data_IF_124822516321
#
_entry.id   IF_124822516321
#
_cell.length_a   1.000
_cell.length_b   1.000
_cell.length_c   1.000
_cell.angle_alpha   90.00
_cell.angle_beta   90.00
_cell.angle_gamma   90.00
#
_symmetry.space_group_name_H-M   'P 1'
#
loop_
_entity.id
_entity.type
_entity.pdbx_description
1 polymer ?
#
# COMPACT_ATOMS: atom_id res chain seq x y z
N UNK A 1 -9.56 -12.55 -5.86
CA UNK A 1 -8.89 -11.38 -6.56
C UNK A 1 -7.59 -10.82 -6.88
N UNK A 2 -7.19 -10.71 -7.84
CA UNK A 2 -5.54 -10.85 -8.20
C UNK A 2 -5.54 -9.23 -7.79
N UNK A 3 -4.47 -8.95 -7.27
CA UNK A 3 -4.04 -7.26 -7.20
C UNK A 3 -3.35 -7.32 -8.39
N UNK A 4 -3.37 -5.80 -8.57
CA UNK A 4 -3.15 -5.10 -10.05
C UNK A 4 -1.64 -5.42 -9.86
N UNK A 5 -1.07 -5.25 -11.09
CA UNK A 5 0.48 -5.59 -11.34
C UNK A 5 0.92 -4.18 -11.06
N UNK A 6 0.79 -2.71 -11.41
CA UNK A 6 1.67 -1.82 -11.15
C UNK A 6 1.53 -1.61 -9.77
N UNK A 7 0.91 -2.03 -8.56
CA UNK A 7 0.85 -2.02 -7.30
C UNK A 7 1.75 -3.36 -7.28
N UNK A 8 1.72 -4.91 -7.44
CA UNK A 8 2.32 -5.12 -6.92
C UNK A 8 3.57 -4.91 -7.53
N UNK A 9 4.23 -4.30 -8.78
CA UNK A 9 5.66 -3.55 -8.60
C UNK A 9 5.84 -2.55 -8.12
N UNK A 10 5.07 -1.88 -7.78
CA UNK A 10 5.59 -0.74 -6.33
C UNK A 10 5.69 -1.25 -5.13
N UNK A 11 5.14 -2.16 -4.47
CA UNK A 11 5.45 -2.84 -3.35
C UNK A 11 6.86 -3.31 -3.54
N UNK A 12 7.22 -4.15 -4.78
CA UNK A 12 8.45 -4.59 -4.65
C UNK A 12 9.93 -3.71 -5.04
N UNK A 13 9.73 -2.52 -5.21
CA UNK A 13 10.28 -1.49 -5.62
C UNK A 13 10.51 -0.48 -4.46
N UNK A 14 9.06 -0.01 -3.54
CA UNK A 14 8.99 0.55 -2.48
C UNK A 14 10.31 0.32 -1.38
N UNK A 15 10.96 1.63 -1.17
CA UNK A 15 11.88 1.70 -0.04
C UNK A 15 10.92 1.91 1.26
N UNK A 16 11.63 2.19 2.77
CA UNK A 16 10.94 2.38 3.52
C UNK A 16 10.19 3.73 3.50
N UNK A 17 11.09 4.86 3.32
CA UNK A 17 10.76 6.24 2.59
C UNK A 17 9.92 6.59 1.51
N UNK A 18 9.65 5.65 0.75
CA UNK A 18 8.53 5.24 -0.30
C UNK A 18 7.21 5.14 -0.02
N UNK A 19 6.70 4.72 1.63
CA UNK A 19 5.42 5.21 1.98
C UNK A 19 5.49 5.95 2.89
N UNK A 20 4.24 6.55 3.05
CA UNK A 20 3.61 7.44 3.66
C UNK A 20 2.28 6.96 4.51
N UNK A 21 2.21 7.29 5.53
CA UNK A 21 0.23 7.90 6.00
C UNK A 21 -0.28 9.06 5.32
N UNK A 22 -1.35 8.34 4.89
CA UNK A 22 -2.47 9.68 4.08
C UNK A 22 -3.79 9.43 4.34
N UNK A 23 -5.03 10.23 4.50
CA UNK A 23 -6.39 10.24 4.72
C UNK A 23 -7.07 10.17 3.22
N UNK A 24 -6.20 10.45 2.10
CA UNK A 24 -6.83 10.47 0.82
C UNK A 24 -7.28 9.95 0.25
N UNK A 25 -7.65 8.72 0.44
CA UNK A 25 -8.37 7.67 -0.21
C UNK A 25 -9.69 7.16 0.88
N UNK A 26 -9.24 7.86 2.24
CA UNK A 26 -10.76 6.98 2.68
C UNK A 26 -11.06 8.03 3.97
N UNK A 27 -10.65 9.23 4.22
CA UNK A 27 -10.73 9.64 5.43
C UNK A 27 -10.09 9.19 6.64
N UNK A 28 -9.87 8.20 6.47
CA UNK A 28 -8.67 6.96 7.62
C UNK A 28 -7.39 7.06 7.64
N UNK A 29 -6.60 7.21 8.10
CA UNK A 29 -5.46 6.92 8.17
C UNK A 29 -4.87 5.60 7.66
N UNK A 30 -4.49 5.41 6.58
CA UNK A 30 -3.78 4.78 6.14
C UNK A 30 -1.85 4.94 5.79
N UNK A 31 -1.89 3.78 5.57
CA UNK A 31 -0.04 3.72 4.70
C UNK A 31 -0.02 3.11 3.47
N UNK A 32 0.21 4.29 2.52
CA UNK A 32 0.19 4.46 1.64
C UNK A 32 1.77 4.11 0.75
N UNK A 33 2.18 3.47 -0.40
CA UNK A 33 3.10 4.16 -1.59
C UNK A 33 2.70 5.29 -1.59
N UNK A 34 4.39 6.43 -1.79
CA UNK A 34 4.53 7.86 -2.13
C UNK A 34 4.27 8.08 -3.28
N UNK A 35 2.88 7.51 -4.02
CA UNK A 35 2.89 8.20 -4.95
C UNK A 35 2.21 10.21 -5.71
N UNK A 36 2.44 10.24 -6.22
CA UNK A 36 2.19 12.03 -7.14
C UNK A 36 0.78 12.40 -6.58
N UNK A 37 -0.33 11.36 -6.08
CA UNK A 37 -1.62 11.91 -5.34
C UNK A 37 -1.62 11.74 -4.48
N UNK A 38 -0.37 10.88 -3.72
CA UNK A 38 -0.52 10.77 -2.16
C UNK A 38 0.29 11.83 -1.45
N UNK A 39 1.66 11.98 -2.38
CA UNK A 39 2.57 13.67 -1.66
C UNK A 39 1.70 14.81 -1.85
N UNK A 40 0.89 14.86 -3.36
CA UNK A 40 -0.03 16.52 -3.32
C UNK A 40 -1.33 16.39 -2.43
N UNK A 41 -1.89 15.02 -2.12
CA UNK A 41 -2.92 14.99 -0.60
C UNK A 41 -2.32 15.20 0.84
N UNK A 42 -1.25 14.96 0.54
CA UNK A 42 -0.28 15.18 2.13
C UNK A 42 0.28 16.78 2.43
N UNK A 43 0.25 17.77 1.50
CA UNK A 43 1.09 18.90 0.88
C UNK A 43 0.07 19.70 2.38
N UNK A 44 0.49 20.53 2.70
CA UNK A 44 0.03 21.87 3.92
C UNK A 44 -1.33 22.56 2.92
N UNK A 45 -1.09 22.70 1.63
CA UNK A 45 -1.77 23.76 1.41
C UNK A 45 -3.42 22.68 0.56
N UNK A 46 -2.91 21.12 0.70
CA UNK A 46 -4.07 20.31 0.20
C UNK A 46 -5.46 20.60 1.19
N UNK A 47 -6.31 20.74 0.35
CA UNK A 47 -7.81 20.48 1.07
C UNK A 47 -7.47 19.11 1.82
N UNK A 48 -8.17 19.61 3.46
CA UNK A 48 -8.53 18.64 4.22
C UNK A 48 -9.17 17.41 4.22
N UNK A 49 -9.03 16.20 4.02
CA UNK A 49 -9.33 15.17 3.17
C UNK A 49 -10.97 14.91 4.52
N UNK A 50 -11.74 14.74 3.84
CA UNK A 50 -13.35 14.60 4.16
C UNK A 50 -13.38 13.21 5.22
N UNK A 51 -14.35 13.22 6.34
CA UNK A 51 -14.39 12.05 7.57
C UNK A 51 -14.62 10.44 6.13
N UNK A 52 -14.37 9.30 6.76
CA UNK A 52 -14.39 8.21 6.65
C UNK A 52 -15.83 8.12 6.80
N UNK A 53 -17.26 7.54 5.76
CA UNK A 53 -16.82 7.17 4.57
C UNK A 53 -16.65 8.23 3.19
N UNK A 54 -17.12 9.57 3.42
CA UNK A 54 -17.30 10.16 2.51
C UNK A 54 -16.08 10.33 1.51
N UNK A 55 -14.95 10.57 2.54
CA UNK A 55 -13.63 10.85 1.31
C UNK A 55 -13.33 9.22 0.53
N UNK A 56 -14.20 8.07 1.01
CA UNK A 56 -13.81 6.53 -0.09
C UNK A 56 -14.84 6.56 -0.85
N UNK A 57 -16.27 7.25 -0.91
CA UNK A 57 -16.39 7.64 -1.64
C UNK A 57 -16.31 8.33 -2.76
N UNK A 58 -15.91 9.69 -2.31
CA UNK A 58 -15.11 10.90 -3.44
C UNK A 58 -14.16 10.27 -4.07
N UNK A 59 -13.19 9.12 -3.61
CA UNK A 59 -11.99 9.26 -4.01
C UNK A 59 -12.71 7.88 -5.00
N UNK A 60 -13.46 7.40 -5.30
CA UNK A 60 -14.14 5.73 -5.99
C UNK A 60 -13.65 6.15 -7.45
N UNK A 61 -14.22 6.79 -7.95
CA UNK A 61 -13.81 6.72 -9.62
C UNK A 61 -12.82 6.87 -9.58
N UNK A 62 -12.05 7.71 -9.16
CA UNK A 62 -10.62 8.30 -9.46
C UNK A 62 -10.00 6.40 -9.27
N UNK A 63 -9.53 6.01 -8.45
CA UNK A 63 -9.25 4.52 -7.96
C UNK A 63 -9.50 3.57 -8.87
N UNK A 64 -11.06 3.65 -9.35
CA UNK A 64 -11.33 2.71 -10.18
C UNK A 64 -10.71 2.75 -11.72
N UNK A 65 -10.94 3.80 -12.27
CA UNK A 65 -10.12 3.91 -13.34
C UNK A 65 -8.83 3.93 -13.10
N UNK A 66 -7.92 4.06 -12.15
CA UNK A 66 -6.50 3.72 -11.70
C UNK A 66 -6.50 2.71 -11.97
N UNK A 67 -7.24 1.88 -11.41
CA UNK A 67 -7.34 0.42 -11.47
C UNK A 67 -7.43 -0.82 -12.76
N UNK A 68 -8.11 -0.06 -13.43
CA UNK A 68 -8.57 -0.63 -15.14
C UNK A 68 -7.11 0.01 -15.95
N UNK A 69 -6.46 1.41 -16.00
CA UNK A 69 -5.50 1.88 -17.27
C UNK A 69 -4.54 1.41 -16.08
N UNK A 70 -3.86 0.89 -14.99
CA UNK A 70 -3.05 0.65 -14.67
C UNK A 70 -1.81 1.65 -14.08
N UNK A 71 -2.84 2.81 -13.84
CA UNK A 71 -1.78 4.05 -13.29
C UNK A 71 -1.64 4.15 -11.89
N UNK A 72 -0.68 3.45 -11.27
CA UNK A 72 -0.50 3.81 -9.82
C UNK A 72 -0.35 5.01 -9.30
N UNK A 73 -0.39 6.26 -9.51
CA UNK A 73 -0.57 7.37 -9.20
C UNK A 73 -1.74 7.73 -8.01
N UNK A 74 -2.89 7.19 -9.17
CA UNK A 74 -3.80 7.39 -8.67
C UNK A 74 -5.09 5.90 -7.76
N UNK A 75 -4.19 4.93 -7.59
CA UNK A 75 -4.61 3.82 -6.99
C UNK A 75 -4.17 3.96 -5.74
N UNK A 76 -5.06 3.30 -5.02
CA UNK A 76 -5.24 3.14 -3.49
C UNK A 76 -3.97 1.70 -2.99
N UNK A 77 -2.78 2.26 -3.34
CA UNK A 77 -1.50 0.98 -3.08
C UNK A 77 -0.92 1.07 -1.75
N UNK A 78 -1.79 0.37 -0.67
CA UNK A 78 -1.22 0.24 -0.03
C UNK A 78 -0.10 -0.42 0.69
N UNK A 79 0.93 -0.09 1.51
CA UNK A 79 2.19 -0.78 1.62
C UNK A 79 2.25 -0.53 2.92
N UNK A 80 3.45 -1.22 3.74
CA UNK A 80 4.41 -1.24 5.08
C UNK A 80 5.45 -0.40 4.65
N UNK A 81 6.25 0.00 5.54
CA UNK A 81 7.72 0.16 5.37
C UNK A 81 8.71 -0.77 4.71
N UNK A 82 8.09 -1.91 5.43
CA UNK A 82 8.89 -3.38 4.96
C UNK A 82 8.55 -3.82 3.75
N UNK A 83 7.69 -3.10 2.70
CA UNK A 83 7.25 -3.50 1.42
C UNK A 83 8.44 -4.20 0.67
N UNK A 84 9.41 -3.80 0.25
CA UNK A 84 10.48 -4.38 -0.35
C UNK A 84 10.94 -5.81 0.15
N UNK A 85 10.89 -6.12 1.34
CA UNK A 85 11.15 -7.75 1.40
C UNK A 85 10.08 -8.98 1.52
N UNK A 86 8.61 -7.94 0.49
CA UNK A 86 7.80 -8.99 0.26
C UNK A 86 8.04 -9.79 -1.37
N UNK A 87 8.18 -11.28 -1.01
CA UNK A 87 8.25 -12.00 -1.80
C UNK A 87 7.08 -12.10 -2.47
N UNK A 88 6.91 -12.67 -4.32
CA UNK A 88 6.62 -13.83 -5.24
C UNK A 88 6.26 -15.09 -5.04
N UNK A 89 5.42 -15.76 -3.92
CA UNK A 89 5.60 -16.76 -4.07
C UNK A 89 3.87 -17.09 -3.44
N UNK A 90 3.70 -18.84 -3.07
CA UNK A 90 2.79 -18.51 -2.83
C UNK A 90 2.29 -18.69 -1.14
N UNK A 91 1.29 -18.32 -0.70
CA UNK A 91 0.86 -18.14 0.57
C UNK A 91 1.12 -18.95 1.91
N UNK A 92 1.26 -20.36 1.34
CA UNK A 92 1.50 -21.51 1.84
C UNK A 92 2.61 -21.63 1.91
N UNK A 93 3.18 -21.39 1.24
CA UNK A 93 4.68 -21.64 0.97
C UNK A 93 5.74 -20.74 2.11
N UNK A 94 5.20 -19.26 1.75
CA UNK A 94 5.62 -18.15 2.77
C UNK A 94 5.21 -18.08 4.27
N UNK A 95 4.03 -19.09 4.34
CA UNK A 95 3.57 -18.95 6.35
C UNK A 95 4.96 -20.07 6.49
N UNK A 96 4.66 -21.44 5.80
CA UNK A 96 5.19 -22.43 6.53
C UNK A 96 7.08 -21.93 6.91
N UNK A 97 7.63 -21.34 5.73
CA UNK A 97 8.83 -20.66 5.70
C UNK A 97 9.62 -19.40 7.03
N UNK A 98 8.34 -18.73 6.79
CA UNK A 98 8.15 -18.05 7.82
C UNK A 98 8.11 -18.41 9.69
N UNK A 99 7.27 -19.73 9.78
CA UNK A 99 7.28 -20.30 10.75
C UNK A 99 8.58 -21.48 11.47
N UNK A 100 9.19 -21.62 10.32
CA UNK A 100 10.31 -22.45 10.57
C UNK A 100 11.58 -21.43 11.08
N UNK A 101 11.80 -20.31 10.21
CA UNK A 101 13.10 -19.10 10.48
C UNK A 101 12.61 -18.53 11.61
N UNK A 102 11.42 -18.88 12.22
CA UNK A 102 10.92 -18.16 13.34
C UNK A 102 11.45 -19.11 14.89
N UNK A 103 11.17 -20.34 14.27
CA UNK A 103 11.58 -21.52 15.39
C UNK A 103 12.72 -21.38 15.73
N UNK A 104 13.95 -21.22 14.44
CA UNK A 104 15.24 -21.48 14.46
C UNK A 104 15.73 -20.55 15.10
N UNK A 105 15.26 -18.93 15.09
CA UNK A 105 15.37 -18.22 16.30
C UNK A 105 15.14 -17.94 17.46
N UNK A 106 13.82 -18.57 18.02
CA UNK A 106 13.64 -19.04 19.62
C UNK A 106 14.44 -20.34 19.56
N UNK A 107 15.11 -21.37 19.32
CA UNK A 107 15.79 -21.93 19.71
C UNK A 107 17.39 -22.28 19.55
N UNK A 108 17.82 -20.97 19.00
CA UNK A 108 18.86 -20.16 19.54
C UNK A 108 19.49 -19.41 20.46
N UNK A 109 18.23 -19.35 21.69
CA UNK A 109 18.81 -18.62 22.78
C UNK A 109 19.15 -19.81 23.93
#
# INVERSE_FOLDING_TARGET
>A
AKLAPAWADAIGKAQPEDTLPTRAFSGRLGRSVATAYVKAANAPEAPKPAPYPVQRALSQAMRDAATKTGNIDAMQAWAGQAARLATTEPAADLVRRLWSEAQALLTTR
#
